data_IF_531280249825
#
_entry.id   IF_531280249825
#
_cell.length_a   1.000
_cell.length_b   1.000
_cell.length_c   1.000
_cell.angle_alpha   90.00
_cell.angle_beta   90.00
_cell.angle_gamma   90.00
#
_symmetry.space_group_name_H-M   'P 1'
#
loop_
_entity.id
_entity.type
_entity.pdbx_description
1 polymer ?
#
# COMPACT_ATOMS: atom_id res chain seq x y z
N UNK A 1 -14.25 9.58 54.14
CA UNK A 1 -12.55 10.34 53.43
C UNK A 1 -12.07 8.73 52.67
N UNK A 2 -12.98 8.12 51.64
CA UNK A 2 -12.13 7.41 50.95
C UNK A 2 -11.39 7.70 49.53
N UNK A 3 -10.07 7.74 49.69
CA UNK A 3 -9.36 7.65 48.54
C UNK A 3 -9.71 6.46 47.75
N UNK A 4 -10.27 6.73 46.25
CA UNK A 4 -9.69 5.65 45.33
C UNK A 4 -8.71 5.92 44.70
N UNK A 5 -7.34 5.10 43.97
CA UNK A 5 -6.26 4.77 43.56
C UNK A 5 -6.76 5.37 42.42
N UNK A 6 -5.69 6.17 41.52
CA UNK A 6 -5.73 6.71 40.37
C UNK A 6 -5.55 5.36 39.59
N UNK A 7 -5.76 5.20 38.99
CA UNK A 7 -4.97 3.49 37.88
C UNK A 7 -3.97 4.27 36.83
N UNK A 8 -2.61 4.28 37.11
CA UNK A 8 -1.69 4.30 36.54
C UNK A 8 -1.92 3.60 34.99
N UNK A 9 -1.70 4.59 34.14
CA UNK A 9 -1.73 3.98 32.86
C UNK A 9 -0.70 3.31 32.26
N UNK A 10 -1.47 1.99 32.64
CA UNK A 10 0.53 0.78 32.01
C UNK A 10 0.88 0.84 30.74
N UNK A 11 1.88 1.22 31.21
CA UNK A 11 3.48 1.10 30.76
C UNK A 11 3.44 -0.07 28.83
N UNK A 12 2.63 0.40 27.80
CA UNK A 12 2.50 -0.32 26.97
C UNK A 12 3.67 -1.79 26.97
N UNK A 13 2.89 -2.90 26.92
CA UNK A 13 4.09 -3.99 26.77
C UNK A 13 4.73 -3.91 25.46
N UNK A 14 6.07 -4.54 24.99
CA UNK A 14 6.92 -3.89 24.10
C UNK A 14 6.20 -4.62 22.74
N UNK A 15 5.07 -4.98 21.90
CA UNK A 15 4.52 -5.57 21.35
C UNK A 15 5.31 -6.41 20.09
N UNK A 16 6.55 -5.65 20.19
CA UNK A 16 7.61 -6.02 18.86
C UNK A 16 7.18 -5.87 18.06
N UNK A 17 6.10 -4.69 17.73
CA UNK A 17 6.12 -4.00 16.34
C UNK A 17 6.87 -3.06 16.08
N UNK A 18 7.46 -2.90 14.32
CA UNK A 18 8.18 -2.13 14.39
C UNK A 18 7.23 -0.88 13.86
N UNK A 19 5.93 -1.02 13.45
CA UNK A 19 5.07 0.36 13.35
C UNK A 19 4.10 0.09 14.39
N UNK A 20 3.42 0.79 15.12
CA UNK A 20 2.12 0.86 15.87
C UNK A 20 1.32 2.27 15.76
N UNK A 21 -0.12 1.94 15.50
CA UNK A 21 -1.14 3.18 15.50
C UNK A 21 -1.99 2.89 16.67
N UNK A 22 -2.73 3.63 17.67
CA UNK A 22 -3.17 3.69 18.58
C UNK A 22 -3.99 4.18 18.48
N UNK A 23 -5.25 3.83 18.15
CA UNK A 23 -6.69 4.66 17.84
C UNK A 23 -6.15 6.36 17.60
N UNK A 24 -5.70 6.17 16.32
CA UNK A 24 -5.31 7.09 15.28
C UNK A 24 -6.43 7.90 14.55
N UNK A 25 -6.83 9.26 14.66
CA UNK A 25 -7.56 9.85 13.93
C UNK A 25 -7.19 11.38 12.95
N UNK A 26 -8.04 11.05 11.90
CA UNK A 26 -7.45 12.55 11.28
C UNK A 26 -8.89 13.05 10.98
N UNK A 27 -8.65 14.03 10.74
CA UNK A 27 -9.90 15.67 9.97
C UNK A 27 -9.24 16.39 8.91
N UNK A 28 -9.94 16.47 7.87
CA UNK A 28 -9.20 17.67 7.36
C UNK A 28 -11.12 18.47 7.49
N UNK A 29 -10.95 19.56 8.21
CA UNK A 29 -11.71 20.53 8.39
C UNK A 29 -13.00 19.83 8.80
N UNK A 30 -14.47 19.50 8.49
CA UNK A 30 -15.07 19.11 8.91
C UNK A 30 -15.20 17.51 8.39
N UNK A 31 -14.41 16.81 8.04
CA UNK A 31 -14.47 15.61 7.17
C UNK A 31 -13.30 14.75 8.15
N UNK A 32 -14.23 13.90 8.60
CA UNK A 32 -13.26 12.93 9.39
C UNK A 32 -13.07 11.96 7.88
N UNK A 33 -11.33 11.69 7.77
CA UNK A 33 -10.90 10.44 7.37
C UNK A 33 -10.30 9.42 7.90
N UNK A 34 -9.91 9.38 9.24
CA UNK A 34 -10.23 8.23 10.17
C UNK A 34 -10.32 8.56 11.39
N UNK A 35 -10.58 7.52 11.88
CA UNK A 35 -11.16 7.65 13.21
C UNK A 35 -11.21 6.12 13.98
N UNK A 36 -10.13 6.55 15.38
CA UNK A 36 -9.89 5.34 15.97
C UNK A 36 -8.86 4.27 15.43
N UNK A 37 -8.33 4.57 14.30
CA UNK A 37 -7.87 3.56 13.62
C UNK A 37 -6.14 2.86 14.37
N UNK A 38 -6.45 1.21 14.63
CA UNK A 38 -5.34 0.62 15.24
C UNK A 38 -4.46 -0.26 14.51
N UNK A 39 -3.83 -0.08 14.01
CA UNK A 39 -2.74 -0.72 13.38
C UNK A 39 -1.32 -1.19 13.78
N UNK A 40 -1.19 -2.82 13.60
CA UNK A 40 0.38 -2.86 14.05
C UNK A 40 1.62 -3.82 12.89
N UNK A 41 1.86 -3.41 12.99
CA UNK A 41 3.47 -3.79 12.25
C UNK A 41 4.35 -4.87 12.47
N UNK A 42 4.66 -5.88 12.22
CA UNK A 42 5.76 -6.78 12.50
C UNK A 42 6.68 -7.09 11.68
N UNK A 43 7.56 -7.53 12.32
CA UNK A 43 8.63 -7.78 11.30
C UNK A 43 8.34 -9.10 10.85
N UNK A 44 8.68 -9.52 9.47
CA UNK A 44 8.40 -10.86 8.76
C UNK A 44 6.89 -11.00 8.31
N UNK A 45 5.77 -9.66 8.61
CA UNK A 45 4.30 -9.97 8.01
C UNK A 45 4.04 -9.02 7.75
N UNK A 46 3.32 -9.73 6.55
CA UNK A 46 1.76 -8.82 5.58
C UNK A 46 0.95 -8.31 6.18
N UNK A 47 0.97 -7.02 6.36
CA UNK A 47 -0.33 -6.40 6.94
C UNK A 47 -1.21 -6.02 5.68
N UNK A 48 -2.13 -7.04 5.41
CA UNK A 48 -3.13 -5.94 4.13
C UNK A 48 -3.74 -4.76 4.75
N UNK A 49 -3.85 -3.89 4.14
CA UNK A 49 -5.24 -2.83 4.71
C UNK A 49 -6.13 -2.78 3.37
N UNK A 50 -7.20 -3.11 3.35
CA UNK A 50 -8.23 -3.34 2.22
C UNK A 50 -9.24 -2.05 3.07
N UNK A 51 -9.97 -2.08 1.85
CA UNK A 51 -11.27 -1.13 1.73
C UNK A 51 -11.15 -0.84 0.41
N UNK A 52 -13.03 0.01 0.08
CA UNK A 52 -13.33 0.97 -1.23
C UNK A 52 -12.27 2.15 -1.02
N UNK A 53 -12.55 2.59 -2.26
CA UNK A 53 -11.95 4.16 -2.52
C UNK A 53 -12.85 5.13 -1.24
N UNK A 54 -12.30 6.00 -0.63
CA UNK A 54 -12.79 7.09 0.12
C UNK A 54 -12.60 6.36 1.75
N UNK A 55 -12.38 4.70 1.72
CA UNK A 55 -11.97 3.73 3.34
C UNK A 55 -11.45 5.34 3.90
N UNK A 56 -10.81 5.81 3.78
CA UNK A 56 -9.49 6.50 4.29
C UNK A 56 -7.94 5.40 4.23
N UNK A 57 -7.84 4.85 3.24
CA UNK A 57 -6.42 3.88 2.86
C UNK A 57 -5.46 5.02 2.53
N UNK A 58 -5.47 5.92 1.60
CA UNK A 58 -4.58 7.03 1.35
C UNK A 58 -4.35 7.88 2.66
N UNK A 59 -4.86 7.90 3.19
CA UNK A 59 -5.09 9.07 4.44
C UNK A 59 -4.06 7.99 5.76
N UNK A 60 -4.32 6.89 5.56
CA UNK A 60 -3.62 5.90 6.82
C UNK A 60 -1.77 6.02 6.11
N UNK A 61 -1.44 5.94 4.96
CA UNK A 61 -0.23 5.95 4.45
C UNK A 61 0.44 7.11 4.78
N UNK A 62 -0.62 7.96 4.38
CA UNK A 62 0.13 9.84 4.17
C UNK A 62 0.04 9.99 5.76
N UNK A 63 -0.09 9.08 6.79
CA UNK A 63 0.33 9.51 8.22
C UNK A 63 1.00 8.85 8.60
N UNK A 64 1.64 7.65 8.00
CA UNK A 64 2.50 6.24 7.96
C UNK A 64 3.98 6.64 7.39
N UNK A 65 3.96 7.25 6.40
CA UNK A 65 4.97 8.26 4.96
C UNK A 65 5.31 9.26 6.28
N UNK A 66 4.71 9.98 7.23
CA UNK A 66 4.96 11.16 7.82
C UNK A 66 4.58 12.50 6.92
N UNK A 67 3.77 12.32 5.73
CA UNK A 67 2.97 13.28 4.52
C UNK A 67 2.47 13.88 5.54
N UNK A 68 1.23 13.50 6.48
CA UNK A 68 0.52 14.31 7.04
C UNK A 68 0.62 13.58 9.10
N UNK A 69 0.48 14.64 9.56
CA UNK A 69 0.34 14.36 11.56
C UNK A 69 -1.33 13.75 11.58
N UNK A 70 -1.44 12.96 12.77
CA UNK A 70 -2.81 12.27 13.14
C UNK A 70 -3.01 14.03 14.05
N UNK A 71 -4.25 13.86 14.53
CA UNK A 71 -4.98 14.64 15.20
C UNK A 71 -5.20 14.48 16.71
N UNK A 72 -5.52 12.69 16.68
CA UNK A 72 -5.27 11.79 17.97
C UNK A 72 -4.88 10.35 17.78
N UNK A 73 -4.46 10.10 18.84
CA UNK A 73 -4.23 8.68 19.45
C UNK A 73 -2.43 9.20 19.23
N UNK A 74 -1.84 8.06 18.86
CA UNK A 74 -0.64 7.53 19.06
C UNK A 74 0.21 6.72 17.55
N UNK A 75 1.09 7.17 17.16
CA UNK A 75 2.04 6.91 16.02
C UNK A 75 3.48 6.35 16.72
N UNK A 76 3.67 5.19 17.11
CA UNK A 76 4.73 4.28 17.55
C UNK A 76 6.01 3.84 16.57
N UNK A 77 7.37 3.84 16.73
CA UNK A 77 8.26 3.38 15.95
C UNK A 77 9.08 2.76 16.60
N UNK A 78 9.17 1.21 16.55
CA UNK A 78 9.51 0.23 16.92
C UNK A 78 9.74 0.55 19.14
N UNK A 79 8.57 1.00 18.86
CA UNK A 79 8.20 0.88 20.40
C UNK A 79 8.25 2.59 21.29
N UNK A 80 8.62 3.29 20.35
CA UNK A 80 8.91 5.09 20.77
C UNK A 80 7.75 5.56 20.45
N UNK A 81 7.15 6.22 20.83
CA UNK A 81 6.45 7.23 20.70
C UNK A 81 6.79 8.33 19.56
N UNK A 82 5.95 9.17 18.31
CA UNK A 82 6.61 9.49 17.54
C UNK A 82 5.48 10.72 16.70
N UNK A 83 6.07 11.68 16.44
CA UNK A 83 5.78 12.89 15.69
C UNK A 83 6.02 12.94 14.19
N UNK A 84 5.91 12.10 13.14
CA UNK A 84 6.87 12.82 11.91
C UNK A 84 5.87 13.69 11.33
N UNK A 85 6.77 14.77 10.72
CA UNK A 85 6.68 16.17 10.45
C UNK A 85 7.23 15.91 8.94
N UNK A 86 7.38 14.61 8.19
CA UNK A 86 7.93 14.78 6.69
C UNK A 86 8.64 13.41 6.56
N UNK A 87 8.12 13.02 5.32
CA UNK A 87 8.60 11.82 4.30
C UNK A 87 10.31 11.44 4.51
N UNK A 88 11.14 12.52 4.85
CA UNK A 88 12.54 12.09 5.41
C UNK A 88 12.86 11.58 6.22
N UNK A 89 11.89 12.26 7.50
CA UNK A 89 12.03 11.38 9.14
C UNK A 89 11.67 9.76 9.25
N UNK A 90 10.63 9.27 8.16
CA UNK A 90 9.79 8.06 8.29
C UNK A 90 11.21 7.70 7.56
N UNK A 91 11.64 8.24 6.23
CA UNK A 91 12.03 7.26 5.89
C UNK A 91 14.21 7.00 6.73
N UNK A 92 14.22 7.96 7.29
CA UNK A 92 15.37 7.77 8.41
C UNK A 92 15.11 7.04 9.31
N UNK A 93 14.06 6.74 9.97
CA UNK A 93 13.17 5.71 10.73
C UNK A 93 13.11 4.04 10.17
N UNK A 94 13.41 4.10 9.03
CA UNK A 94 13.17 2.39 8.12
C UNK A 94 11.70 2.48 7.68
N UNK A 95 11.05 4.04 7.51
CA UNK A 95 9.81 3.37 6.50
C UNK A 95 9.91 3.70 5.67
N UNK A 96 10.40 3.35 4.24
CA UNK A 96 9.86 3.32 3.15
C UNK A 96 8.35 2.98 1.97
N UNK A 97 7.92 4.26 1.49
CA UNK A 97 6.93 4.10 1.01
C UNK A 97 6.92 4.16 -0.62
N UNK A 98 6.38 3.04 -1.20
CA UNK A 98 6.09 3.09 -2.76
C UNK A 98 4.57 3.12 -2.95
N UNK A 99 4.64 4.64 -3.83
CA UNK A 99 3.13 4.82 -4.08
C UNK A 99 2.58 4.34 -5.22
N UNK A 100 1.58 4.39 -5.36
CA UNK A 100 0.70 3.28 -7.15
C UNK A 100 1.36 4.44 -8.34
N UNK A 101 1.45 5.75 -7.87
CA UNK A 101 2.10 6.31 -9.11
C UNK A 101 3.89 6.50 -8.51
N UNK A 102 4.41 5.83 -9.55
CA UNK A 102 5.85 5.76 -9.17
C UNK A 102 6.69 6.63 -9.26
N UNK A 103 7.22 7.35 -8.42
CA UNK A 103 8.19 8.43 -8.25
C UNK A 103 9.66 8.18 -8.99
N UNK A 104 9.31 7.93 -10.91
CA UNK A 104 10.54 7.40 -11.45
C UNK A 104 10.68 8.42 -12.99
N UNK A 105 11.72 8.95 -12.92
CA UNK A 105 11.99 9.24 -13.95
C UNK A 105 12.14 8.52 -15.68
N UNK A 106 11.11 8.58 -16.53
CA UNK A 106 11.25 7.52 -17.22
C UNK A 106 12.44 7.60 -18.49
N UNK A 107 12.90 8.81 -19.11
CA UNK A 107 13.71 8.43 -19.57
C UNK A 107 15.29 8.75 -19.12
N UNK A 108 15.34 8.43 -17.95
CA UNK A 108 16.60 8.10 -16.80
C UNK A 108 16.65 6.91 -16.94
N UNK A 109 18.48 6.24 -16.99
CA UNK A 109 18.40 5.07 -16.73
C UNK A 109 18.03 4.40 -15.71
N UNK A 110 17.60 3.19 -15.36
CA UNK A 110 17.68 2.20 -14.44
C UNK A 110 18.39 2.39 -12.81
N UNK A 111 19.64 2.25 -13.25
CA UNK A 111 20.48 2.43 -12.54
C UNK A 111 20.69 3.80 -11.73
N UNK A 112 20.26 4.70 -12.39
CA UNK A 112 20.33 6.38 -12.11
C UNK A 112 19.28 6.27 -11.19
N UNK A 113 18.05 6.07 -11.81
CA UNK A 113 16.45 5.98 -10.95
C UNK A 113 16.59 5.29 -9.47
N UNK A 114 17.29 3.78 -9.60
CA UNK A 114 17.36 3.16 -8.03
C UNK A 114 18.19 4.09 -7.02
N UNK A 115 19.14 4.64 -7.67
CA UNK A 115 20.28 5.82 -6.37
C UNK A 115 19.13 7.38 -6.74
N UNK A 116 18.27 7.10 -7.07
CA UNK A 116 18.20 9.24 -7.20
C UNK A 116 17.72 9.45 -5.67
N UNK A 117 18.23 10.43 -5.70
CA UNK A 117 18.45 11.25 -4.37
C UNK A 117 19.51 10.32 -3.07
N UNK A 118 19.99 9.94 -3.27
CA UNK A 118 21.01 8.62 -2.92
C UNK A 118 21.82 8.72 -3.77
N UNK A 119 22.86 9.12 -4.63
CA UNK A 119 23.84 9.09 -5.34
C UNK A 119 24.97 9.07 -4.39
N UNK A 120 25.81 7.62 -4.79
CA UNK A 120 27.12 7.32 -4.20
C UNK A 120 28.43 8.49 -4.91
N UNK A 121 29.12 9.12 -4.24
CA UNK A 121 29.99 9.83 -4.89
C UNK A 121 31.49 9.80 -4.40
N UNK A 122 32.46 10.08 -5.40
CA UNK A 122 33.63 9.34 -4.93
C UNK A 122 34.63 10.99 -5.18
N UNK A 123 35.83 11.00 -4.72
CA UNK A 123 36.83 12.33 -4.86
C UNK A 123 35.97 12.94 -3.04
N UNK A 124 37.18 14.09 -3.45
CA UNK A 124 36.71 14.84 -2.39
C UNK A 124 36.75 16.61 -2.58
N UNK A 125 35.78 17.34 -1.50
CA UNK A 125 35.66 18.51 -2.03
C UNK A 125 35.10 19.24 -3.55
N UNK A 126 34.96 19.88 -3.90
CA UNK A 126 35.22 20.42 -5.41
C UNK A 126 35.39 19.24 -6.37
N UNK A 127 35.87 17.75 -6.67
CA UNK A 127 36.46 16.97 -7.44
C UNK A 127 35.30 15.96 -6.78
N UNK A 128 34.80 16.25 -6.15
CA UNK A 128 33.13 15.08 -5.84
C UNK A 128 32.15 14.36 -7.41
N UNK A 129 32.72 13.23 -7.86
CA UNK A 129 31.68 12.62 -8.99
C UNK A 129 30.79 11.99 -8.71
N UNK A 130 29.70 11.69 -9.14
CA UNK A 130 29.11 10.05 -9.28
C UNK A 130 29.54 9.26 -9.33
N UNK A 131 30.16 8.15 -8.62
CA UNK A 131 30.13 7.11 -8.70
C UNK A 131 29.52 5.98 -9.65
N UNK A 132 29.47 6.51 -11.00
CA UNK A 132 28.69 5.60 -11.60
C UNK A 132 29.20 4.55 -12.37
N UNK A 133 29.96 3.63 -11.59
CA UNK A 133 30.60 2.16 -11.88
C UNK A 133 29.71 1.56 -10.53
N UNK A 134 30.18 2.30 -9.47
CA UNK A 134 29.57 1.39 -8.09
C UNK A 134 27.94 1.36 -8.11
N UNK A 135 27.40 2.19 -9.18
CA UNK A 135 25.94 2.75 -9.06
C UNK A 135 25.17 1.63 -10.06
N UNK A 136 25.71 1.28 -11.02
CA UNK A 136 25.48 0.27 -11.72
C UNK A 136 25.88 -1.22 -11.79
N UNK A 137 26.86 -1.20 -11.11
CA UNK A 137 27.23 -2.68 -10.54
C UNK A 137 26.06 -3.07 -9.13
N UNK A 138 25.83 -2.25 -8.48
CA UNK A 138 24.81 -2.33 -7.61
C UNK A 138 23.67 -2.30 -7.82
N UNK A 139 23.09 -1.60 -8.88
CA UNK A 139 21.76 -1.55 -9.20
C UNK A 139 21.32 -3.09 -9.92
N UNK A 140 22.47 -3.62 -10.99
CA UNK A 140 22.37 -4.65 -11.28
C UNK A 140 22.10 -5.80 -10.70
N UNK A 141 23.25 -6.31 -9.63
CA UNK A 141 23.00 -7.32 -8.59
C UNK A 141 22.32 -7.18 -7.65
N UNK A 142 21.61 -5.90 -7.12
CA UNK A 142 20.61 -6.08 -6.43
C UNK A 142 18.97 -6.68 -6.69
N UNK A 143 18.90 -6.03 -8.33
CA UNK A 143 18.00 -6.26 -9.38
C UNK A 143 17.92 -7.53 -9.63
N UNK A 144 19.09 -8.43 -9.74
CA UNK A 144 19.59 -9.70 -9.93
C UNK A 144 19.04 -10.64 -8.89
N UNK A 145 19.07 -10.35 -7.10
CA UNK A 145 19.12 -10.99 -5.83
C UNK A 145 17.59 -10.83 -5.97
N UNK A 146 16.56 -9.71 -5.99
CA UNK A 146 15.42 -9.66 -6.45
C UNK A 146 14.53 -10.96 -7.49
N UNK A 147 15.53 -11.33 -8.49
CA UNK A 147 15.24 -12.12 -9.47
C UNK A 147 14.40 -11.30 -10.70
N UNK A 148 14.86 -9.85 -10.64
CA UNK A 148 14.78 -9.12 -11.63
C UNK A 148 15.58 -9.34 -12.90
N UNK A 149 15.28 -10.26 -13.67
CA UNK A 149 16.37 -10.11 -14.86
C UNK A 149 16.49 -8.87 -16.12
N UNK A 150 17.08 -7.93 -16.26
CA UNK A 150 17.38 -6.99 -16.69
C UNK A 150 18.53 -7.12 -17.66
N UNK A 151 18.04 -7.19 -19.20
CA UNK A 151 19.06 -7.13 -19.99
C UNK A 151 20.31 -5.90 -19.98
N UNK A 152 19.47 -4.73 -19.80
CA UNK A 152 20.29 -3.93 -19.68
C UNK A 152 20.27 -2.73 -18.74
N UNK A 153 20.98 -2.32 -17.52
CA UNK A 153 20.51 -1.52 -16.29
C UNK A 153 21.07 -0.14 -16.95
N UNK A 154 21.41 0.29 -18.22
CA UNK A 154 21.41 1.60 -18.97
C UNK A 154 20.45 1.82 -19.46
N UNK A 155 19.45 0.88 -19.87
CA UNK A 155 17.94 1.39 -20.42
C UNK A 155 17.04 2.30 -19.67
N UNK A 156 16.46 3.00 -20.76
CA UNK A 156 15.34 4.26 -19.75
C UNK A 156 14.23 3.38 -18.76
N UNK A 157 14.37 3.64 -17.72
CA UNK A 157 13.25 2.95 -17.06
C UNK A 157 12.07 2.71 -17.40
N UNK A 158 11.41 3.79 -18.01
CA UNK A 158 10.16 4.07 -19.12
C UNK A 158 10.20 3.03 -20.21
N UNK A 159 11.08 2.25 -20.15
CA UNK A 159 10.77 0.97 -21.52
C UNK A 159 10.65 -0.44 -20.69
N UNK A 160 10.83 -0.26 -19.15
CA UNK A 160 10.31 -1.77 -18.65
C UNK A 160 9.25 -1.95 -18.25
N UNK A 161 7.58 -2.53 -18.25
CA UNK A 161 6.81 -2.77 -17.84
C UNK A 161 6.26 -2.31 -16.39
N UNK A 162 5.24 -1.97 -16.52
CA UNK A 162 4.77 -1.49 -15.38
C UNK A 162 5.04 -2.43 -13.78
N UNK A 163 4.98 -3.56 -14.43
CA UNK A 163 5.81 -4.36 -12.69
C UNK A 163 6.64 -4.41 -12.36
N UNK A 164 7.96 -4.64 -13.85
CA UNK A 164 9.38 -3.88 -13.45
C UNK A 164 9.66 -2.86 -13.13
N UNK A 165 9.15 -2.00 -13.43
CA UNK A 165 9.61 -0.60 -12.42
C UNK A 165 8.72 -0.49 -10.72
N UNK A 166 7.67 -1.26 -11.23
CA UNK A 166 7.38 -1.45 -9.54
C UNK A 166 8.50 -2.51 -8.51
N UNK A 167 9.03 -3.34 -8.84
CA UNK A 167 9.83 -4.18 -8.30
C UNK A 167 11.03 -3.54 -8.44
N UNK A 168 11.51 -2.58 -9.11
CA UNK A 168 13.13 -1.80 -8.73
C UNK A 168 12.53 -0.99 -8.00
N UNK A 169 11.38 -0.09 -7.75
CA UNK A 169 11.30 0.93 -6.38
C UNK A 169 11.14 -0.12 -5.45
N UNK A 170 10.67 -1.46 -5.28
CA UNK A 170 10.83 -1.99 -4.18
C UNK A 170 12.35 -2.83 -3.48
N UNK A 171 12.92 -2.80 -4.76
CA UNK A 171 14.51 -3.36 -4.63
C UNK A 171 15.06 -2.19 -3.77
N UNK A 172 14.52 -0.55 -4.75
CA UNK A 172 15.35 0.35 -4.17
C UNK A 172 15.31 0.36 -2.57
N UNK A 173 13.69 0.09 -1.85
CA UNK A 173 13.16 0.65 -1.00
C UNK A 173 14.29 -0.14 0.13
N UNK A 174 13.68 -1.70 0.04
CA UNK A 174 14.64 -2.71 0.32
C UNK A 174 16.30 -2.82 0.32
N UNK A 175 16.91 -2.07 -0.21
CA UNK A 175 18.31 -1.58 -0.15
C UNK A 175 18.82 -0.28 0.56
N UNK A 176 18.28 0.33 0.32
CA UNK A 176 18.42 1.61 1.30
C UNK A 176 17.93 1.50 2.61
N UNK A 177 17.68 0.37 3.20
CA UNK A 177 17.59 -0.19 4.13
C UNK A 177 16.43 -0.04 4.91
N UNK A 178 15.29 -0.33 4.28
CA UNK A 178 13.51 -0.39 4.79
C UNK A 178 13.34 -1.11 5.68
N UNK A 179 13.03 -0.95 7.12
CA UNK A 179 12.18 -2.27 8.03
C UNK A 179 11.27 -1.91 7.77
N UNK A 180 10.16 -1.10 7.62
CA UNK A 180 9.25 -1.54 6.86
C UNK A 180 8.83 -0.55 5.33
N UNK A 181 8.14 -1.50 5.02
CA UNK A 181 7.31 -1.38 3.35
C UNK A 181 6.31 -1.19 3.14
N UNK A 182 5.59 -0.02 2.82
CA UNK A 182 4.42 0.60 2.71
C UNK A 182 3.85 0.31 1.32
N UNK A 183 3.16 -0.41 0.82
CA UNK A 183 2.88 -0.46 -0.60
C UNK A 183 1.62 0.20 -0.96
N UNK A 184 1.62 1.28 -1.66
CA UNK A 184 0.39 1.76 -2.16
C UNK A 184 -0.47 1.22 -3.36
N UNK A 185 -1.30 0.53 -3.57
CA UNK A 185 -1.85 -0.33 -4.96
C UNK A 185 -1.02 -0.44 -5.69
N UNK A 186 0.57 -1.72 -5.59
CA UNK A 186 1.00 -1.91 -6.47
C UNK A 186 0.82 -2.51 -7.51
N UNK A 187 -0.53 -3.04 -7.46
CA UNK A 187 -0.73 -3.89 -8.41
C UNK A 187 -1.71 -3.51 -9.46
N UNK A 188 -2.20 -2.35 -9.26
CA UNK A 188 -3.71 -1.58 -10.01
C UNK A 188 -3.15 -1.43 -11.52
N UNK A 189 -3.69 -1.83 -12.20
CA UNK A 189 -3.18 -1.20 -13.61
C UNK A 189 -2.15 -2.10 -13.96
N UNK A 190 -2.31 -3.66 -13.77
CA UNK A 190 -1.03 -4.54 -13.88
C UNK A 190 -1.54 -5.58 -14.42
N UNK A 191 -1.49 -6.60 -15.27
CA UNK A 191 -1.84 -7.64 -15.87
C UNK A 191 -1.66 -8.61 -15.05
N UNK A 192 -2.16 -10.02 -14.69
CA UNK A 192 -2.53 -11.16 -14.04
C UNK A 192 -0.74 -11.71 -13.72
N UNK A 193 0.13 -11.78 -15.00
CA UNK A 193 1.80 -12.03 -14.96
C UNK A 193 2.52 -11.55 -14.14
N UNK A 194 2.24 -9.85 -14.40
CA UNK A 194 2.69 -8.73 -13.66
C UNK A 194 2.42 -8.43 -12.01
N UNK A 195 1.46 -8.91 -11.66
CA UNK A 195 0.73 -8.77 -10.52
C UNK A 195 1.30 -9.99 -9.58
N UNK A 196 1.60 -11.37 -10.90
CA UNK A 196 2.10 -12.08 -9.68
C UNK A 196 3.65 -12.07 -9.39
N UNK A 197 4.19 -11.38 -10.25
CA UNK A 197 5.90 -10.95 -10.18
C UNK A 197 6.03 -10.18 -9.27
N UNK A 198 5.11 -9.43 -8.97
CA UNK A 198 4.69 -7.96 -7.95
C UNK A 198 4.85 -8.38 -6.68
N UNK A 199 3.83 -9.03 -6.28
CA UNK A 199 3.55 -10.12 -5.07
C UNK A 199 4.53 -11.09 -4.77
N UNK A 200 5.03 -11.73 -5.91
CA UNK A 200 6.44 -12.90 -4.96
C UNK A 200 7.10 -11.60 -4.74
N UNK A 201 7.63 -10.69 -5.19
CA UNK A 201 8.99 -9.65 -4.42
C UNK A 201 7.90 -8.67 -2.79
N UNK A 202 6.96 -8.36 -2.85
CA UNK A 202 6.08 -8.35 -1.81
C UNK A 202 6.04 -9.58 -0.65
N UNK A 203 6.20 -11.10 -1.07
CA UNK A 203 6.40 -11.94 -0.22
C UNK A 203 8.15 -11.79 0.42
N UNK A 204 9.12 -11.87 -0.87
CA UNK A 204 10.23 -11.86 -0.41
C UNK A 204 11.16 -11.09 0.44
N UNK A 205 10.26 -9.71 0.45
CA UNK A 205 10.80 -8.52 1.10
C UNK A 205 9.94 -9.38 2.76
N UNK A 206 9.04 -10.15 2.94
CA UNK A 206 8.55 -9.98 4.41
C UNK A 206 9.44 -11.29 4.57
N UNK A 207 9.64 -12.22 3.75
CA UNK A 207 10.92 -13.43 3.99
C UNK A 207 12.07 -12.78 4.36
N UNK A 208 12.76 -11.58 4.23
CA UNK A 208 14.10 -11.18 4.41
C UNK A 208 13.48 -10.44 5.95
N UNK A 209 13.08 -10.45 6.45
CA UNK A 209 12.92 -9.91 7.55
C UNK A 209 11.79 -8.51 7.80
N UNK A 210 11.79 -7.77 6.98
CA UNK A 210 10.57 -6.40 6.53
C UNK A 210 9.44 -6.85 7.42
N UNK A 211 8.60 -6.15 8.13
CA UNK A 211 7.21 -5.52 8.17
C UNK A 211 6.90 -5.05 6.64
N UNK A 212 5.65 -5.41 6.32
CA UNK A 212 5.30 -4.85 4.69
C UNK A 212 3.65 -4.79 5.09
N UNK A 213 3.56 -3.19 4.62
CA UNK A 213 2.03 -2.49 4.67
C UNK A 213 1.56 -3.00 3.16
N UNK A 214 0.42 -3.63 2.86
CA UNK A 214 0.22 -3.62 1.10
C UNK A 214 -1.07 -3.38 1.76
N UNK A 215 -1.55 -1.77 1.00
CA UNK A 215 -2.70 -1.13 0.81
C UNK A 215 -3.14 -1.49 -0.63
N UNK A 216 -4.07 -2.50 -0.53
CA UNK A 216 -5.53 -2.65 -2.00
C UNK A 216 -6.57 -2.62 -1.73
N UNK A 217 -7.45 -2.48 -2.87
CA UNK A 217 -8.79 -2.71 -2.87
C UNK A 217 -9.36 -4.43 -3.44
N UNK A 218 -7.93 -5.11 -3.72
CA UNK A 218 -8.10 -6.27 -4.25
C UNK A 218 -7.90 -7.30 -3.14
N UNK A 219 -8.75 -8.18 -2.82
CA UNK A 219 -8.69 -8.98 -1.66
C UNK A 219 -8.07 -10.56 -1.54
N UNK A 220 -8.43 -10.88 -3.27
CA UNK A 220 -7.40 -11.96 -4.00
C UNK A 220 -6.46 -11.33 -3.88
N UNK A 221 -5.75 -10.43 -3.97
CA UNK A 221 -4.24 -10.42 -4.05
C UNK A 221 -3.91 -9.87 -2.63
N UNK A 222 -4.64 -9.55 -1.76
CA UNK A 222 -4.05 -9.75 -0.72
C UNK A 222 -4.39 -11.46 0.23
N UNK A 223 -5.07 -11.88 -0.21
CA UNK A 223 -5.01 -12.90 0.53
C UNK A 223 -4.20 -14.22 0.21
N UNK A 224 -3.17 -13.68 -1.18
CA UNK A 224 -2.28 -14.57 -1.90
C UNK A 224 -1.08 -14.83 -0.81
N UNK A 225 -0.69 -13.03 -0.42
CA UNK A 225 0.46 -12.78 0.05
C UNK A 225 0.38 -12.51 2.01
N UNK A 226 -0.55 -11.84 2.21
CA UNK A 226 -1.20 -11.27 3.50
C UNK A 226 -1.10 -12.40 4.39
N UNK A 227 -0.73 -11.73 5.62
CA UNK A 227 -0.06 -12.63 7.30
C UNK A 227 -1.82 -12.05 8.02
N UNK A 228 -2.09 -11.06 7.58
CA UNK A 228 -3.47 -10.54 8.50
C UNK A 228 -3.76 -9.02 7.57
N UNK A 229 -5.30 -9.15 7.72
CA UNK A 229 -5.88 -8.48 6.85
C UNK A 229 -6.43 -7.14 7.68
N UNK A 230 -6.32 -5.98 7.54
CA UNK A 230 -7.14 -4.97 8.32
C UNK A 230 -8.58 -4.34 7.33
N UNK A 231 -9.42 -4.20 7.60
CA UNK A 231 -10.45 -4.03 6.74
C UNK A 231 -11.13 -2.65 7.81
N UNK A 232 -10.55 -1.45 6.15
CA UNK A 232 -11.28 0.16 6.33
C UNK A 232 -12.57 0.33 5.73
N UNK A 233 -13.53 1.17 6.58
CA UNK A 233 -14.56 1.42 5.46
C UNK A 233 -15.18 2.93 6.61
N UNK A 234 -15.27 3.96 5.69
CA UNK A 234 -15.55 5.28 6.19
C UNK A 234 -14.60 5.80 7.09
N UNK A 235 -13.74 5.44 7.09
CA UNK A 235 -12.50 5.88 7.71
C UNK A 235 -12.57 5.54 9.05
N UNK A 236 -13.02 3.98 9.40
CA UNK A 236 -13.06 3.49 10.64
C UNK A 236 -12.36 1.98 10.17
N UNK A 237 -12.07 1.28 10.89
CA UNK A 237 -11.74 -0.15 11.10
C UNK A 237 -13.03 -0.58 11.11
N UNK A 238 -13.28 -1.74 10.33
CA UNK A 238 -14.47 -2.69 9.95
C UNK A 238 -14.09 -4.34 10.33
N UNK A 239 -12.62 -4.36 10.77
CA UNK A 239 -12.52 -5.84 10.84
C UNK A 239 -11.37 -5.68 10.72
N UNK A 240 -10.33 -6.83 11.78
CA UNK A 240 -9.10 -7.08 11.63
C UNK A 240 -8.90 -8.88 11.92
N UNK A 241 -8.24 -9.48 11.16
CA UNK A 241 -8.41 -10.71 11.00
C UNK A 241 -6.83 -11.37 10.64
N UNK A 242 -6.47 -12.32 11.22
CA UNK A 242 -5.45 -13.08 10.92
C UNK A 242 -5.64 -14.31 9.65
N UNK A 243 -5.17 -14.26 8.69
CA UNK A 243 -5.12 -15.28 7.37
C UNK A 243 -5.81 -16.74 7.89
N UNK A 244 -5.29 -17.32 9.01
CA UNK A 244 -5.65 -18.64 10.00
C UNK A 244 -7.08 -18.23 10.37
N UNK A 245 -7.98 -17.24 10.34
CA UNK A 245 -9.23 -16.96 10.84
C UNK A 245 -10.30 -17.00 9.82
N UNK A 246 -10.16 -16.28 8.32
CA UNK A 246 -10.81 -15.33 7.61
C UNK A 246 -10.67 -16.33 6.26
N UNK A 247 -11.77 -16.59 5.94
CA UNK A 247 -11.29 -17.16 4.22
C UNK A 247 -11.32 -16.23 3.24
N UNK A 248 -11.23 -16.53 2.16
CA UNK A 248 -11.51 -15.69 1.10
C UNK A 248 -12.67 -14.95 0.89
N UNK A 249 -13.72 -15.66 0.81
CA UNK A 249 -15.18 -15.30 0.48
C UNK A 249 -15.59 -14.41 1.64
N UNK A 250 -15.39 -14.54 2.83
CA UNK A 250 -15.56 -14.23 3.63
C UNK A 250 -15.18 -12.61 3.93
N UNK A 251 -13.47 -12.46 3.59
CA UNK A 251 -12.83 -11.60 3.09
C UNK A 251 -13.37 -10.33 2.28
N UNK A 252 -14.03 -11.21 1.06
CA UNK A 252 -14.10 -10.08 -0.02
C UNK A 252 -15.71 -10.11 0.37
N UNK A 253 -16.46 -10.56 1.08
CA UNK A 253 -17.70 -10.16 1.58
C UNK A 253 -18.09 -8.75 2.64
N UNK A 254 -16.93 -9.50 3.42
CA UNK A 254 -16.77 -7.64 4.77
C UNK A 254 -16.27 -6.79 3.96
N UNK A 255 -15.33 -7.04 2.44
CA UNK A 255 -14.67 -5.69 1.70
C UNK A 255 -15.98 -4.89 0.98
N UNK A 256 -17.05 -5.87 0.43
CA UNK A 256 -18.15 -5.32 -0.55
C UNK A 256 -18.84 -4.77 0.66
N UNK A 257 -18.86 -4.79 2.12
CA UNK A 257 -20.06 -4.26 2.78
C UNK A 257 -21.59 -5.01 2.63
N UNK A 258 -21.19 -6.57 2.98
CA UNK A 258 -22.85 -7.23 3.18
C UNK A 258 -24.13 -6.65 2.75
N UNK A 259 -24.35 -5.85 3.53
CA UNK A 259 -25.52 -5.11 3.39
C UNK A 259 -25.61 -4.35 2.11
N UNK A 260 -24.52 -3.45 1.43
CA UNK A 260 -24.45 -2.71 0.48
C UNK A 260 -24.68 -3.04 -0.43
N UNK A 261 -24.53 -4.15 -0.69
CA UNK A 261 -24.81 -5.20 -2.12
C UNK A 261 -25.57 -5.91 -1.82
N UNK A 262 -26.38 -5.72 -1.00
CA UNK A 262 -28.10 -6.89 -0.65
C UNK A 262 -29.27 -5.11 -1.36
N UNK A 263 -28.70 -3.97 -1.24
CA UNK A 263 -29.53 -2.77 -1.07
C UNK A 263 -28.87 -2.12 -2.32
N UNK A 264 -27.91 -2.59 -2.91
CA UNK A 264 -27.47 -2.53 -4.43
C UNK A 264 -28.69 -2.99 -5.48
N UNK A 265 -28.53 -4.28 -4.81
CA UNK A 265 -29.42 -5.39 -5.67
C UNK A 265 -31.10 -5.28 -5.68
N UNK A 266 -31.82 -4.43 -4.43
CA UNK A 266 -32.74 -4.42 -4.31
C UNK A 266 -32.80 -2.58 -5.36
N UNK A 267 -31.71 -2.20 -4.75
CA UNK A 267 -32.49 -0.69 -5.50
C UNK A 267 -32.13 -1.04 -7.07
N UNK A 268 -31.50 -2.23 -8.41
CA UNK A 268 -31.38 -1.92 -8.79
C UNK A 268 -32.76 -2.98 -9.65
N UNK A 269 -33.50 -3.63 -9.03
CA UNK A 269 -34.44 -4.45 -9.18
C UNK A 269 -35.62 -3.26 -8.62
N UNK A 270 -35.55 -2.43 -8.58
CA UNK A 270 -36.98 -1.43 -7.98
C UNK A 270 -36.54 0.02 -8.92
N UNK A 271 -35.42 0.00 -9.65
CA UNK A 271 -35.00 0.84 -10.61
C UNK A 271 -35.70 0.68 -12.39
N UNK A 272 -36.75 1.76 -12.47
CA UNK A 272 -37.24 1.53 -13.81
C UNK A 272 -35.88 1.60 -15.03
N UNK A 273 -36.42 0.54 -15.75
CA UNK A 273 -35.55 0.99 -16.86
C UNK A 273 -36.53 1.93 -18.02
N UNK A 274 -35.20 2.69 -18.09
CA UNK A 274 -35.84 3.82 -19.07
C UNK A 274 -36.04 3.57 -20.67
N UNK A 275 -37.20 3.82 -20.53
CA UNK A 275 -37.89 3.37 -22.00
C UNK A 275 -37.12 3.07 -23.40
N UNK A 276 -36.20 4.29 -23.29
CA UNK A 276 -35.36 4.66 -24.55
C UNK A 276 -34.25 3.47 -24.74
N UNK A 277 -34.26 2.19 -23.68
CA UNK A 277 -33.36 1.34 -23.91
C UNK A 277 -34.22 0.17 -23.73
N UNK A 278 -35.69 -0.04 -24.02
CA UNK A 278 -36.48 -0.79 -24.07
C UNK A 278 -37.36 -1.85 -25.39
N UNK A 279 -36.85 -0.24 -26.32
CA UNK A 279 -37.62 -0.28 -27.62
C UNK A 279 -36.65 -0.98 -28.61
N UNK A 280 -36.15 -2.31 -28.75
CA UNK A 280 -35.68 -3.13 -29.81
C UNK A 280 -36.41 -4.27 -30.56
N UNK A 281 -37.95 -4.34 -30.03
CA UNK A 281 -38.29 -5.74 -31.17
C UNK A 281 -39.37 -5.45 -31.62
N UNK A 282 -40.04 -5.58 -32.64
CA UNK A 282 -41.40 -6.02 -33.06
C UNK A 282 -41.95 -4.30 -34.34
N UNK A 283 -40.67 -3.78 -35.55
CA UNK A 283 -41.42 -3.54 -36.23
C UNK A 283 -41.83 -4.26 -37.33
N UNK A 284 -42.80 -5.19 -37.49
CA UNK A 284 -43.35 -6.69 -38.25
C UNK A 284 -43.49 -5.40 -39.69
N UNK A 285 -42.74 -6.02 -40.57
CA UNK A 285 -43.68 -5.79 -41.76
C UNK A 285 -44.54 -6.62 -42.35
N UNK A 286 -45.60 -5.63 -42.51
CA UNK A 286 -46.80 -6.18 -43.54
C UNK A 286 -46.56 -6.38 -44.43
N UNK A 287 -46.91 -7.43 -45.07
CA UNK A 287 -46.97 -7.83 -47.16
C UNK A 287 -48.20 -7.15 -47.15
N UNK A 288 -47.69 -5.64 -47.80
CA UNK A 288 -48.69 -5.30 -49.24
C UNK A 288 -48.50 -5.91 -50.50
N UNK A 289 -49.89 -6.06 -50.54
CA UNK A 289 -49.99 -7.18 -51.62
C UNK A 289 -50.69 -5.98 -52.92
N UNK A 290 -50.36 -6.37 -54.06
CA UNK A 290 -51.24 -5.94 -55.91
C UNK A 290 -49.51 -5.26 -56.19
#
# INVERSE_FOLDING_TARGET
MNAHPEATPEAGADSGALVELADVSKYYGNVRALEDVSLEVHPGEITCVLGDNGAGKSTLIKIIAGLHPHDTGALRIAGEETHLSSPRQALDRGIATVYQDLAVVPLMPVWRNFFLGSEPTTGKGPFRRMDVRFMRETARAELARMGIDLRDVDQPIGTLSGGERQCVAIARAVYFGAKVLVLDEPTAALGVKQSGVVLKYVAAARDAGLGVVLITHNPHHAYLVGDRFVLLKRGAMAGSHLKGDIDLDELTRQMAGGSDLDELGEALERAPVPDHLGGGAARGAEPGGR
#
